data_IF_524668172735
#
_entry.id   IF_524668172735
#
_cell.length_a   1.000
_cell.length_b   1.000
_cell.length_c   1.000
_cell.angle_alpha   90.00
_cell.angle_beta   90.00
_cell.angle_gamma   90.00
#
_symmetry.space_group_name_H-M   'P 1'
#
loop_
_entity.id
_entity.type
_entity.pdbx_description
1 polymer ?
#
# COMPACT_ATOMS: atom_id res chain seq x y z
N UNK A 1 -4.81 26.79 -8.47
CA UNK A 1 -4.85 25.40 -7.31
C UNK A 1 -5.52 25.44 -6.26
N UNK A 2 -6.63 24.76 -5.93
CA UNK A 2 -7.11 24.82 -4.27
C UNK A 2 -6.34 24.36 -3.64
N UNK A 3 -6.49 24.40 -2.24
CA UNK A 3 -5.65 24.03 -1.30
C UNK A 3 -5.79 22.10 -1.05
N UNK A 4 -6.73 21.85 -1.17
CA UNK A 4 -7.29 20.09 -1.56
C UNK A 4 -6.43 19.46 -2.84
N UNK A 5 -6.35 19.60 -4.04
CA UNK A 5 -5.34 19.44 -5.09
C UNK A 5 -3.66 19.57 -4.52
N UNK A 6 -3.79 20.69 -3.62
CA UNK A 6 -1.84 20.51 -2.99
C UNK A 6 -2.01 19.90 -1.78
N UNK A 7 -3.04 19.34 -1.19
CA UNK A 7 -2.70 18.15 -0.07
C UNK A 7 -2.31 17.05 -0.65
N UNK A 8 -3.22 16.70 -1.65
CA UNK A 8 -3.42 15.43 -2.68
C UNK A 8 -1.84 15.40 -3.70
N UNK A 9 -1.34 16.58 -3.80
CA UNK A 9 -0.12 16.28 -4.32
C UNK A 9 0.74 16.28 -3.77
N UNK A 10 1.20 16.68 -2.22
CA UNK A 10 1.76 16.56 -0.76
C UNK A 10 1.61 15.01 -0.74
N UNK A 11 0.33 14.04 -0.73
CA UNK A 11 0.62 13.04 0.14
C UNK A 11 1.15 11.79 -1.37
N UNK A 12 1.04 12.25 -2.35
CA UNK A 12 1.81 11.69 -3.75
C UNK A 12 2.69 11.72 -3.47
N UNK A 13 3.68 12.63 -3.42
CA UNK A 13 4.94 12.92 -3.46
C UNK A 13 5.74 12.52 -2.27
N UNK A 14 4.99 12.29 -1.08
CA UNK A 14 5.32 11.76 0.20
C UNK A 14 4.97 10.32 0.40
N UNK A 15 4.16 9.55 -0.80
CA UNK A 15 4.08 8.16 -0.88
C UNK A 15 5.68 7.88 -1.88
N UNK A 16 5.95 8.56 -2.53
CA UNK A 16 7.04 8.46 -3.69
C UNK A 16 8.00 8.44 -2.48
N UNK A 17 8.14 9.57 -2.18
CA UNK A 17 9.69 9.16 -1.11
C UNK A 17 9.49 8.54 0.03
N UNK A 18 8.46 8.09 0.39
CA UNK A 18 8.68 6.89 1.37
C UNK A 18 8.54 5.32 1.32
N UNK A 19 8.56 5.07 -0.69
CA UNK A 19 8.90 3.97 -1.05
C UNK A 19 9.97 4.10 -1.93
N UNK A 20 11.10 5.15 -1.78
CA UNK A 20 12.38 5.70 -2.17
C UNK A 20 13.36 5.38 -1.25
N UNK A 21 12.92 5.36 -0.02
CA UNK A 21 13.49 4.66 1.90
C UNK A 21 13.14 3.99 2.02
N UNK A 22 12.37 3.19 1.81
CA UNK A 22 12.10 1.71 2.47
C UNK A 22 11.70 0.73 0.99
N UNK A 23 13.04 0.58 0.23
CA UNK A 23 12.72 -0.17 -1.22
C UNK A 23 13.12 -1.61 -0.97
N UNK A 24 12.94 -2.17 0.18
CA UNK A 24 12.58 -3.49 0.62
C UNK A 24 10.80 -3.81 0.82
N UNK A 25 10.27 -3.09 1.04
CA UNK A 25 8.38 -2.76 1.22
C UNK A 25 8.08 -2.56 -0.27
N UNK A 26 6.49 -2.86 -0.35
CA UNK A 26 5.40 -2.62 -1.59
C UNK A 26 4.33 -2.37 -1.89
N UNK A 27 4.20 -1.98 -0.05
CA UNK A 27 3.18 -1.68 0.27
C UNK A 27 3.52 -0.35 1.67
N UNK A 28 2.52 0.54 1.34
CA UNK A 28 2.28 1.05 2.57
C UNK A 28 0.84 1.85 3.19
N UNK A 29 0.52 1.95 4.08
CA UNK A 29 -0.67 2.67 4.50
C UNK A 29 -0.70 3.98 5.36
N UNK A 30 -1.23 4.73 5.38
CA UNK A 30 -1.28 5.80 6.07
C UNK A 30 -2.83 6.66 6.25
N UNK A 31 -3.13 7.66 6.91
CA UNK A 31 -4.25 8.47 6.87
C UNK A 31 -4.78 8.71 5.28
N UNK A 32 -5.82 9.10 5.47
CA UNK A 32 -5.85 9.25 3.55
C UNK A 32 -6.16 11.13 4.28
N UNK A 33 -5.95 11.91 2.62
CA UNK A 33 -5.68 12.90 2.76
C UNK A 33 -6.95 13.58 2.08
N UNK A 34 -8.03 14.71 3.06
CA UNK A 34 -9.27 14.72 2.50
C UNK A 34 -9.37 14.72 1.19
N UNK A 35 -10.38 14.44 0.49
CA UNK A 35 -10.65 14.64 -0.70
C UNK A 35 -9.37 14.01 -1.66
N UNK A 36 -8.71 12.77 -1.09
CA UNK A 36 -8.45 12.44 -2.03
C UNK A 36 -8.53 11.02 -3.22
N UNK A 37 -9.96 10.95 -2.74
CA UNK A 37 -10.46 9.95 -3.60
C UNK A 37 -11.65 10.75 -3.86
N UNK A 38 -12.42 10.66 -5.22
CA UNK A 38 -13.53 11.45 -5.78
C UNK A 38 -15.01 10.32 -5.24
N UNK A 39 -14.76 9.17 -5.41
CA UNK A 39 -15.67 8.28 -5.06
C UNK A 39 -15.93 7.60 -3.58
N UNK A 40 -14.73 8.33 -2.52
CA UNK A 40 -14.78 8.45 -1.03
C UNK A 40 -15.81 9.38 -0.76
N UNK A 41 -17.03 9.44 -0.05
CA UNK A 41 -18.10 10.39 -0.32
C UNK A 41 -18.31 10.64 1.36
N UNK A 42 -17.32 11.31 1.85
CA UNK A 42 -18.29 11.97 3.56
C UNK A 42 -17.60 11.09 4.73
N UNK A 43 -17.55 11.38 5.59
CA UNK A 43 -17.05 10.91 7.12
C UNK A 43 -17.01 9.36 6.94
N UNK A 44 -16.30 8.79 7.55
CA UNK A 44 -15.46 7.57 8.02
C UNK A 44 -17.15 6.53 8.68
N UNK A 45 -17.28 5.40 8.60
CA UNK A 45 -17.87 4.97 9.76
C UNK A 45 -17.82 5.24 11.27
N UNK A 46 -18.99 5.56 12.00
CA UNK A 46 -18.74 5.36 13.51
C UNK A 46 -17.52 4.41 13.75
N UNK A 47 -16.18 4.73 14.71
CA UNK A 47 -15.05 4.01 14.99
C UNK A 47 -13.94 3.81 14.16
N UNK A 48 -14.60 4.42 12.59
CA UNK A 48 -13.41 4.28 11.95
C UNK A 48 -13.01 5.43 11.33
N UNK A 49 -11.69 5.29 10.80
CA UNK A 49 -10.91 6.55 10.00
C UNK A 49 -10.62 5.78 8.49
N UNK A 50 -10.77 6.92 7.41
CA UNK A 50 -10.14 6.58 6.47
C UNK A 50 -8.59 6.71 6.24
N UNK A 51 -8.14 5.42 5.61
CA UNK A 51 -7.09 5.37 5.23
C UNK A 51 -6.14 4.96 4.11
N UNK A 52 -5.52 5.57 3.44
CA UNK A 52 -5.18 5.44 2.23
C UNK A 52 -3.97 3.79 2.60
N UNK A 53 -4.12 2.46 1.07
CA UNK A 53 -3.68 1.67 1.35
C UNK A 53 -2.37 2.28 -0.15
N UNK A 54 -1.49 1.48 -0.19
CA UNK A 54 -0.34 2.20 -1.50
C UNK A 54 0.34 1.19 -1.59
N UNK A 55 0.30 0.49 -3.20
CA UNK A 55 0.93 -0.81 -3.89
C UNK A 55 1.85 0.18 -4.76
N UNK A 56 3.06 0.03 -4.74
CA UNK A 56 3.99 -0.09 -5.66
C UNK A 56 4.53 -1.05 -6.24
N UNK A 57 3.53 -1.32 -7.86
CA UNK A 57 3.83 -2.50 -8.27
C UNK A 57 5.65 -2.58 -9.01
N UNK A 58 5.98 -1.01 -9.25
CA UNK A 58 7.41 -0.97 -9.64
C UNK A 58 7.55 0.64 -9.79
N UNK A 59 8.96 1.18 -9.28
CA UNK A 59 9.11 2.03 -9.48
C UNK A 59 8.38 3.06 -9.94
N UNK A 60 7.95 3.96 -9.81
CA UNK A 60 7.00 4.98 -9.77
C UNK A 60 5.51 4.65 -10.64
N UNK A 61 5.43 3.16 -10.83
CA UNK A 61 3.68 2.77 -10.96
C UNK A 61 3.38 2.45 -9.77
N UNK A 62 2.25 3.08 -8.82
CA UNK A 62 1.48 3.30 -8.38
C UNK A 62 0.28 2.76 -8.24
N UNK A 63 -0.80 2.27 -7.57
CA UNK A 63 -2.33 2.10 -7.31
C UNK A 63 -2.12 2.47 -5.82
N UNK A 64 -3.39 3.39 -5.75
CA UNK A 64 -4.04 3.92 -4.09
C UNK A 64 -5.09 3.52 -3.98
N UNK A 65 -5.81 2.91 -3.03
CA UNK A 65 -7.13 2.36 -2.98
C UNK A 65 -7.49 3.20 -1.11
N UNK A 66 -8.89 3.73 -0.80
CA UNK A 66 -9.18 4.39 0.09
C UNK A 66 -9.80 3.01 1.05
N UNK A 67 -9.23 2.86 2.57
CA UNK A 67 -9.80 1.79 3.21
C UNK A 67 -10.71 2.14 4.62
N UNK A 68 -11.62 2.10 4.98
CA UNK A 68 -12.13 2.35 6.45
C UNK A 68 -11.57 1.04 7.37
N UNK A 69 -11.01 1.42 8.61
CA UNK A 69 -9.98 1.26 9.52
C UNK A 69 -10.44 1.54 10.78
N UNK A 70 -10.63 0.42 11.94
CA UNK A 70 -10.48 1.02 13.40
C UNK A 70 -9.90 2.27 13.69
N UNK A 71 -10.61 3.32 14.32
CA UNK A 71 -9.50 4.11 14.29
C UNK A 71 -8.20 3.69 15.49
N UNK A 72 -8.62 2.87 16.78
CA UNK A 72 -7.36 2.28 17.19
C UNK A 72 -6.73 1.82 16.81
N UNK A 73 -6.04 1.34 15.22
CA UNK A 73 -5.42 0.57 14.70
C UNK A 73 -3.80 1.67 14.64
N UNK A 74 -3.51 0.78 15.34
CA UNK A 74 -1.51 0.75 14.72
C UNK A 74 -1.03 0.60 13.39
N UNK A 75 -1.07 1.91 12.76
CA UNK A 75 -1.19 1.45 11.07
C UNK A 75 0.74 0.98 11.54
N UNK A 76 2.27 1.19 11.78
CA UNK A 76 3.14 1.06 12.19
C UNK A 76 3.70 -0.53 12.20
N UNK A 77 2.62 -1.32 12.67
CA UNK A 77 2.64 -2.46 13.25
C UNK A 77 1.91 -3.74 11.43
N UNK A 78 1.41 -2.70 10.69
CA UNK A 78 1.28 -4.10 9.78
C UNK A 78 2.72 -4.17 8.83
N UNK A 79 2.96 -5.52 8.76
CA UNK A 79 4.06 -6.03 7.98
C UNK A 79 3.21 -6.02 6.54
N UNK A 80 4.40 -6.93 5.35
CA UNK A 80 3.74 -6.64 4.40
C UNK A 80 2.98 -7.77 4.26
N UNK A 81 2.72 -8.69 4.67
CA UNK A 81 1.46 -9.88 4.51
C UNK A 81 0.23 -9.41 4.74
N UNK A 82 0.27 -8.52 5.70
CA UNK A 82 -1.23 -8.00 6.51
C UNK A 82 -1.26 -6.91 5.75
N UNK A 83 -0.87 -5.83 5.30
CA UNK A 83 -0.86 -5.06 4.01
C UNK A 83 -1.39 -5.44 2.75
N UNK A 84 -0.82 -6.61 2.69
CA UNK A 84 -1.03 -7.75 0.94
C UNK A 84 -2.82 -7.56 1.12
N UNK A 85 -2.86 -8.76 2.03
CA UNK A 85 -4.39 -9.08 2.50
C UNK A 85 -5.30 -7.86 2.51
N UNK A 86 -4.83 -6.84 3.62
CA UNK A 86 -5.45 -5.53 3.33
C UNK A 86 -6.36 -4.87 2.10
N UNK A 87 -5.07 -4.93 1.00
CA UNK A 87 -5.01 -4.30 -0.10
C UNK A 87 -5.78 -5.23 -1.12
N UNK A 88 -5.90 -6.64 -0.73
CA UNK A 88 -6.86 -7.72 -1.58
C UNK A 88 -8.44 -7.19 -1.33
N UNK A 89 -8.77 -7.16 0.00
CA UNK A 89 -10.52 -6.72 -0.14
C UNK A 89 -10.71 -5.76 -0.31
N UNK A 90 -9.65 -4.68 -0.52
CA UNK A 90 -10.60 -3.39 -1.40
C UNK A 90 -10.02 -3.51 -2.87
N UNK A 91 -9.08 -4.07 -3.34
CA UNK A 91 -8.72 -4.18 -4.63
C UNK A 91 -9.89 -4.44 -5.22
N UNK A 92 -10.01 -3.61 -6.81
CA UNK A 92 -11.25 -3.75 -7.52
C UNK A 92 -10.59 -5.90 -8.22
N UNK A 93 -11.76 -6.01 -8.63
CA UNK A 93 -11.79 -7.45 -9.18
C UNK A 93 -10.64 -7.90 -10.18
N UNK A 94 -10.35 -6.66 -11.11
CA UNK A 94 -9.47 -7.11 -11.93
C UNK A 94 -7.98 -7.04 -11.10
N UNK A 95 -7.47 -6.48 -10.49
CA UNK A 95 -6.27 -6.52 -9.74
C UNK A 95 -5.68 -7.39 -9.05
N UNK A 96 -6.31 -8.24 -8.90
CA UNK A 96 -5.74 -9.21 -8.41
C UNK A 96 -4.49 -10.40 -9.11
N UNK A 97 -5.05 -10.20 -10.55
CA UNK A 97 -4.19 -10.59 -11.28
C UNK A 97 -2.83 -9.75 -11.86
N UNK A 98 -2.33 -8.44 -11.16
CA UNK A 98 -1.34 -7.82 -11.11
C UNK A 98 -0.32 -8.24 -9.83
N UNK A 99 -1.39 -8.43 -8.73
CA UNK A 99 -0.84 -8.46 -7.42
C UNK A 99 -0.22 -10.23 -7.35
N UNK A 100 -0.97 -11.03 -7.95
CA UNK A 100 -0.47 -12.28 -8.13
C UNK A 100 1.40 -12.43 -8.92
N UNK A 101 1.04 -11.20 -9.97
CA UNK A 101 2.46 -11.28 -10.75
C UNK A 101 3.53 -10.30 -9.93
N UNK A 102 2.93 -9.46 -8.56
CA UNK A 102 3.72 -9.18 -7.87
C UNK A 102 4.47 -9.84 -6.78
N UNK A 103 4.22 -10.94 -6.34
CA UNK A 103 4.34 -11.92 -5.21
C UNK A 103 5.51 -12.71 -5.84
N UNK A 104 5.44 -12.74 -7.03
CA UNK A 104 6.39 -13.61 -8.20
C UNK A 104 7.78 -13.06 -7.82
N UNK A 105 7.95 -11.87 -8.02
CA UNK A 105 8.85 -10.55 -8.06
C UNK A 105 9.58 -10.68 -7.03
N UNK A 106 8.83 -10.77 -5.77
CA UNK A 106 9.63 -10.45 -4.52
C UNK A 106 9.60 -11.75 -3.53
N UNK A 107 9.25 -13.14 -3.87
CA UNK A 107 9.60 -14.11 -3.14
C UNK A 107 11.35 -13.86 -3.16
N UNK A 108 12.04 -13.92 -2.37
CA UNK A 108 13.36 -14.40 -2.34
C UNK A 108 12.90 -15.75 -2.19
N UNK A 109 13.96 -16.62 -3.07
CA UNK A 109 13.34 -18.42 -2.42
C UNK A 109 13.97 -18.53 -0.90
N UNK A 110 13.21 -19.61 -0.89
CA UNK A 110 13.40 -19.75 0.92
C UNK A 110 15.32 -20.19 0.58
N UNK A 111 15.97 -19.47 1.34
CA UNK A 111 17.03 -19.75 1.56
C UNK A 111 17.69 -21.31 1.82
N UNK A 112 17.44 -22.29 1.65
CA UNK A 112 17.93 -23.69 1.51
C UNK A 112 17.89 -24.51 0.12
N UNK A 113 18.62 -24.00 -0.09
CA UNK A 113 19.86 -24.59 -1.41
C UNK A 113 21.15 -24.15 -1.83
N UNK A 114 21.74 -24.01 -0.36
CA UNK A 114 23.33 -23.65 -0.62
C UNK A 114 23.88 -24.94 -0.10
N UNK A 115 23.63 -26.08 -0.98
CA UNK A 115 24.74 -27.39 -0.22
C UNK A 115 26.42 -26.77 -1.08
N UNK A 116 27.35 -26.45 -0.62
CA UNK A 116 28.68 -26.17 -1.26
C UNK A 116 28.96 -27.30 -1.98
N UNK A 117 29.17 -27.56 -3.44
CA UNK A 117 29.70 -28.53 -4.17
C UNK A 117 31.11 -28.68 -3.05
N UNK A 118 31.70 -29.75 -2.74
CA UNK A 118 32.79 -30.86 -2.12
C UNK A 118 33.33 -31.57 -3.13
N UNK A 119 34.03 -31.32 -3.65
CA UNK A 119 35.52 -31.98 -4.60
C UNK A 119 35.19 -33.05 -5.00
#
# INVERSE_FOLDING_TARGET
MNGRDLAVEIATAGDAAWFANASTRRLRIRNMVPGEFADVAGPAPVGMAWRTIVLEAQPGARSRQAIALPIATALETFDDEALFALFLQVAPAGARDVIARLRKLKMPAPADAQTPAKN
#
